data_IF_947191409457
#
_entry.id   IF_947191409457
#
_cell.length_a   1.000
_cell.length_b   1.000
_cell.length_c   1.000
_cell.angle_alpha   90.00
_cell.angle_beta   90.00
_cell.angle_gamma   90.00
#
_symmetry.space_group_name_H-M   'P 1'
#
loop_
_entity.id
_entity.type
_entity.pdbx_description
1 polymer ?
#
# COMPACT_ATOMS: atom_id res chain seq x y z
N UNK A 1 -11.73 10.24 17.52
CA UNK A 1 -10.19 10.94 16.59
C UNK A 1 -9.50 10.70 18.38
N UNK A 2 -8.77 9.87 18.76
CA UNK A 2 -7.55 9.94 20.30
C UNK A 2 -6.97 11.73 20.47
N UNK A 3 -7.14 12.07 20.92
CA UNK A 3 -6.47 13.45 21.97
C UNK A 3 -5.01 12.70 21.78
N UNK A 4 -4.07 13.21 21.25
CA UNK A 4 -2.50 12.04 21.36
C UNK A 4 -1.59 13.89 22.49
N UNK A 5 -2.07 14.94 22.59
CA UNK A 5 -1.74 15.95 23.72
C UNK A 5 -2.03 15.12 24.84
N UNK A 6 -2.97 15.14 24.97
CA UNK A 6 -3.54 14.36 26.33
C UNK A 6 -3.40 12.70 26.44
N UNK A 7 -3.23 12.06 25.88
CA UNK A 7 -3.00 10.80 26.02
C UNK A 7 -2.12 10.06 24.44
N UNK A 8 -0.83 10.53 25.09
CA UNK A 8 0.42 9.90 23.95
C UNK A 8 0.31 8.61 23.46
N UNK A 9 0.88 8.21 22.54
CA UNK A 9 1.03 7.02 22.00
C UNK A 9 2.56 6.75 22.18
N UNK A 10 3.12 6.73 23.30
CA UNK A 10 4.87 6.22 23.78
C UNK A 10 5.10 5.61 24.66
N UNK A 11 3.81 4.47 24.67
CA UNK A 11 4.37 3.04 25.38
C UNK A 11 4.40 2.11 24.71
N UNK A 12 5.32 1.35 25.32
CA UNK A 12 5.54 -0.14 24.58
C UNK A 12 4.37 -0.59 24.19
N UNK A 13 3.33 -1.25 24.74
CA UNK A 13 1.79 -1.64 24.43
C UNK A 13 0.66 -0.58 23.19
N UNK A 14 1.40 -0.01 23.09
CA UNK A 14 1.06 1.16 21.35
C UNK A 14 1.42 1.05 20.47
N UNK A 15 3.12 0.03 20.54
CA UNK A 15 3.63 -0.12 19.05
C UNK A 15 2.51 -1.05 17.99
N UNK A 16 2.80 -0.60 16.90
CA UNK A 16 1.69 -0.16 15.67
C UNK A 16 0.52 -0.14 15.68
N UNK A 17 -0.48 0.95 16.38
CA UNK A 17 -1.17 1.24 16.47
C UNK A 17 -1.27 1.88 15.45
N UNK A 18 -2.54 2.04 14.47
CA UNK A 18 -2.23 3.23 13.28
C UNK A 18 -2.82 5.00 14.12
N UNK A 19 -2.02 5.76 13.48
CA UNK A 19 -2.54 7.06 13.49
C UNK A 19 -2.53 8.02 12.65
N UNK A 20 -3.71 8.48 12.53
CA UNK A 20 -4.55 8.27 13.49
C UNK A 20 -5.57 7.01 13.49
N UNK A 21 -5.94 6.54 14.63
CA UNK A 21 -6.74 5.47 14.79
C UNK A 21 -7.90 5.18 13.99
N UNK A 22 -8.20 5.13 12.89
CA UNK A 22 -9.04 5.10 11.40
C UNK A 22 -8.70 4.08 10.72
N UNK A 23 -9.87 3.76 9.63
CA UNK A 23 -9.34 2.89 8.57
C UNK A 23 -8.63 2.95 7.77
N UNK A 24 -8.60 4.41 7.31
CA UNK A 24 -7.51 4.83 6.44
C UNK A 24 -5.83 5.28 6.95
N UNK A 25 -5.63 4.86 7.98
CA UNK A 25 -4.30 5.74 8.51
C UNK A 25 -3.18 4.90 7.92
N UNK A 26 -2.14 5.89 7.28
CA UNK A 26 -0.91 5.86 6.57
C UNK A 26 0.34 5.66 7.77
N UNK A 27 0.16 5.57 8.97
CA UNK A 27 0.53 5.46 9.97
C UNK A 27 0.60 4.61 11.20
N UNK A 28 1.96 4.03 11.86
CA UNK A 28 1.99 3.37 13.01
C UNK A 28 2.14 4.05 13.92
N UNK A 29 2.32 3.69 15.46
CA UNK A 29 2.85 3.96 16.56
C UNK A 29 4.51 3.51 16.63
N UNK A 30 5.80 4.16 16.62
CA UNK A 30 7.32 3.17 17.08
C UNK A 30 7.53 4.13 18.19
N UNK A 31 6.95 3.52 19.47
CA UNK A 31 6.89 4.48 20.59
C UNK A 31 8.40 4.24 21.03
N UNK A 32 9.62 3.18 20.91
CA UNK A 32 10.43 3.22 21.85
C UNK A 32 11.45 3.44 20.38
N UNK A 33 12.85 4.10 20.62
CA UNK A 33 13.71 3.67 19.76
C UNK A 33 14.43 2.41 18.96
N UNK A 34 14.26 1.82 20.14
CA UNK A 34 14.41 0.73 19.62
C UNK A 34 13.73 -0.16 18.70
N UNK A 35 12.23 0.20 18.99
CA UNK A 35 11.39 0.08 17.64
C UNK A 35 11.82 0.50 16.51
N UNK A 36 12.16 1.33 16.17
CA UNK A 36 12.72 2.59 14.91
C UNK A 36 14.24 1.76 14.74
N UNK A 37 15.10 0.80 15.49
CA UNK A 37 16.08 0.40 15.15
C UNK A 37 15.75 -0.53 14.37
N UNK A 38 14.90 -1.69 14.96
CA UNK A 38 14.52 -2.85 14.71
C UNK A 38 13.52 -2.83 13.70
N UNK A 39 12.97 -1.95 13.55
CA UNK A 39 12.24 -1.60 11.96
C UNK A 39 13.10 -1.81 10.51
N UNK A 40 13.98 -0.95 10.95
CA UNK A 40 15.17 -0.47 9.78
C UNK A 40 15.96 -1.36 9.92
N UNK A 41 16.32 -2.31 10.55
CA UNK A 41 17.02 -4.02 10.58
C UNK A 41 16.29 -5.06 9.97
N UNK A 42 14.46 -4.41 9.98
CA UNK A 42 13.45 -5.64 9.36
C UNK A 42 13.45 -6.72 10.36
N UNK A 43 13.28 -6.41 11.41
CA UNK A 43 12.70 -7.48 12.20
C UNK A 43 11.17 -8.18 12.12
N UNK A 44 11.09 -9.09 11.71
CA UNK A 44 9.82 -9.48 11.68
C UNK A 44 8.67 -9.10 12.69
N UNK A 45 9.36 -9.29 14.02
CA UNK A 45 8.59 -9.14 15.53
C UNK A 45 8.18 -7.94 15.35
N UNK A 46 8.68 -6.71 15.07
CA UNK A 46 8.52 -5.43 14.58
C UNK A 46 7.34 -5.16 13.50
N UNK A 47 7.62 -5.95 12.52
CA UNK A 47 7.28 -5.51 11.37
C UNK A 47 5.54 -5.94 11.02
N UNK A 48 5.47 -7.35 11.78
CA UNK A 48 4.02 -7.92 11.65
C UNK A 48 3.35 -7.16 12.64
N UNK A 49 3.91 -6.66 13.39
CA UNK A 49 2.86 -5.56 14.47
C UNK A 49 2.13 -4.85 13.79
N UNK A 50 2.44 -4.36 12.45
CA UNK A 50 2.03 -3.34 11.73
C UNK A 50 0.63 -3.74 10.94
N UNK A 51 -0.63 -3.13 11.03
CA UNK A 51 -1.39 -2.85 10.50
C UNK A 51 -1.51 -2.12 9.20
N UNK A 52 -0.95 -1.53 9.27
CA UNK A 52 -0.67 -0.26 8.12
C UNK A 52 0.17 0.51 8.16
N UNK A 53 0.51 1.16 7.37
CA UNK A 53 1.90 2.39 7.25
C UNK A 53 2.30 2.92 5.92
N UNK A 54 3.21 3.53 5.98
CA UNK A 54 3.86 4.86 5.67
C UNK A 54 3.39 4.35 4.02
N UNK A 55 2.65 4.97 2.97
CA UNK A 55 2.21 4.29 1.26
C UNK A 55 3.73 4.46 0.78
N UNK A 56 5.03 4.94 1.08
CA UNK A 56 6.04 4.41 0.14
C UNK A 56 6.99 3.50 -0.08
N UNK A 57 6.41 2.75 1.51
CA UNK A 57 7.13 1.22 2.27
C UNK A 57 5.90 0.10 1.43
N UNK A 58 4.75 0.37 1.97
CA UNK A 58 4.07 -0.66 1.44
C UNK A 58 2.63 -0.07 1.15
N UNK A 59 1.98 -0.81 0.38
CA UNK A 59 0.56 -0.25 0.18
C UNK A 59 -0.43 -0.30 1.51
N UNK A 60 -1.36 0.41 1.37
CA UNK A 60 -2.03 0.39 2.42
C UNK A 60 -3.18 -1.18 2.35
N UNK A 61 -3.37 -1.76 3.15
CA UNK A 61 -4.20 -3.20 3.25
C UNK A 61 -5.66 -3.35 2.45
N UNK A 62 -6.76 -1.86 2.65
CA UNK A 62 -7.63 -1.87 1.90
C UNK A 62 -7.25 -1.45 0.24
N UNK A 63 -6.39 -0.57 -0.17
CA UNK A 63 -5.78 -0.57 -1.47
C UNK A 63 -5.10 -1.69 -1.94
N UNK A 64 -4.84 -2.30 -1.19
CA UNK A 64 -4.24 -3.70 -1.66
C UNK A 64 -5.78 -4.70 -1.90
N UNK A 65 -6.43 -4.59 -0.83
CA UNK A 65 -7.86 -5.34 -1.31
C UNK A 65 -8.34 -5.13 -2.39
N UNK A 66 -8.20 -3.54 -2.67
CA UNK A 66 -9.23 -2.88 -4.23
C UNK A 66 -8.34 -3.82 -5.27
N UNK A 67 -6.82 -3.95 -5.13
CA UNK A 67 -6.20 -4.35 -6.44
C UNK A 67 -6.03 -5.63 -6.69
N UNK A 68 -6.85 -6.62 -5.68
CA UNK A 68 -6.92 -7.91 -5.53
C UNK A 68 -8.53 -8.00 -6.10
N UNK A 69 -9.52 -6.99 -5.76
CA UNK A 69 -10.56 -7.40 -6.34
C UNK A 69 -10.46 -7.43 -8.17
N UNK A 70 -10.03 -6.06 -8.35
CA UNK A 70 -9.62 -5.72 -9.62
C UNK A 70 -8.90 -6.78 -10.56
N UNK A 71 -7.88 -7.37 -10.04
CA UNK A 71 -7.31 -8.62 -10.72
C UNK A 71 -8.46 -9.78 -10.76
N UNK A 72 -8.83 -10.20 -9.96
CA UNK A 72 -10.09 -11.18 -10.36
C UNK A 72 -10.92 -10.89 -11.42
N UNK A 73 -11.32 -9.58 -11.90
CA UNK A 73 -12.32 -9.48 -12.98
C UNK A 73 -11.82 -8.95 -14.37
N UNK A 74 -10.07 -8.79 -14.03
CA UNK A 74 -9.51 -8.10 -15.13
C UNK A 74 -8.20 -8.34 -15.57
N UNK A 75 -7.81 -9.64 -14.97
CA UNK A 75 -6.56 -10.07 -15.04
C UNK A 75 -6.14 -11.60 -15.14
N UNK A 76 -5.71 -12.13 -15.87
CA UNK A 76 -5.43 -13.40 -15.94
C UNK A 76 -4.48 -13.96 -14.78
N UNK A 77 -4.04 -15.31 -14.71
CA UNK A 77 -3.05 -15.72 -13.61
C UNK A 77 -1.24 -15.29 -13.92
N UNK A 78 -1.01 -14.72 -14.96
CA UNK A 78 0.15 -14.00 -15.52
C UNK A 78 0.09 -12.43 -15.31
N UNK A 79 -1.21 -11.95 -14.67
CA UNK A 79 -0.91 -10.54 -14.84
C UNK A 79 -1.48 -9.84 -13.59
N UNK A 80 -1.47 -8.59 -12.99
CA UNK A 80 -1.80 -8.11 -12.41
C UNK A 80 -2.30 -7.32 -12.53
N UNK A 81 -2.95 -6.40 -11.52
CA UNK A 81 -4.19 -4.86 -11.73
C UNK A 81 -3.63 -3.82 -10.85
N UNK A 82 -3.30 -2.49 -10.83
CA UNK A 82 -3.15 -1.77 -10.46
C UNK A 82 -4.20 -0.71 -10.52
N UNK A 83 -4.92 -0.34 -9.98
CA UNK A 83 -6.15 0.78 -9.74
C UNK A 83 -5.38 2.23 -9.37
N UNK A 84 -6.61 2.77 -9.78
CA UNK A 84 -6.02 4.61 -10.01
C UNK A 84 -7.32 5.71 -10.15
N UNK A 85 -7.22 6.82 -9.28
CA UNK A 85 -8.10 7.27 -9.20
C UNK A 85 -8.83 8.18 -10.42
N UNK A 86 -7.65 7.99 -11.40
CA UNK A 86 -8.41 8.50 -13.09
C UNK A 86 -7.28 8.47 -13.93
N UNK A 87 -7.68 8.72 -15.01
CA UNK A 87 -7.08 7.98 -16.11
C UNK A 87 -5.76 8.67 -16.48
N UNK A 88 -5.35 9.52 -16.03
CA UNK A 88 -3.73 10.11 -16.32
C UNK A 88 -2.83 9.86 -15.50
N UNK A 89 -3.09 9.64 -13.77
CA UNK A 89 -2.91 8.25 -13.17
C UNK A 89 -2.65 7.44 -13.56
N UNK A 90 -3.30 6.47 -14.05
CA UNK A 90 -3.05 5.16 -15.02
C UNK A 90 -2.56 5.07 -15.85
N UNK A 91 -2.22 5.86 -17.05
CA UNK A 91 -1.74 6.23 -17.78
C UNK A 91 0.13 6.33 -17.95
N UNK A 92 0.32 7.70 -16.70
CA UNK A 92 1.74 7.86 -16.43
C UNK A 92 2.28 6.44 -15.84
N UNK A 93 1.23 5.24 -15.20
CA UNK A 93 2.05 4.78 -14.43
C UNK A 93 2.39 3.49 -15.56
N UNK A 94 0.92 3.10 -16.54
CA UNK A 94 1.29 2.50 -17.83
C UNK A 94 2.55 2.87 -18.11
N UNK A 95 2.69 4.05 -19.12
CA UNK A 95 3.63 4.34 -19.77
C UNK A 95 5.78 4.52 -18.92
N UNK A 96 5.27 4.45 -17.88
CA UNK A 96 6.48 4.17 -16.49
C UNK A 96 6.89 2.64 -17.26
N UNK A 97 6.23 1.77 -16.58
CA UNK A 97 5.74 0.48 -16.34
C UNK A 97 6.67 0.17 -17.85
N UNK A 98 5.64 0.28 -19.19
CA UNK A 98 6.41 -0.45 -20.56
C UNK A 98 7.74 0.86 -20.70
N UNK A 99 7.71 1.70 -20.29
CA UNK A 99 9.49 2.21 -20.74
C UNK A 99 10.35 1.32 -19.65
N UNK A 100 10.37 1.03 -19.02
CA UNK A 100 11.58 0.14 -18.15
C UNK A 100 11.39 -0.93 -18.30
N UNK A 101 10.28 -1.53 -18.43
CA UNK A 101 10.15 -3.50 -18.53
C UNK A 101 10.06 -3.70 -20.34
N UNK A 102 10.15 -2.65 -21.26
CA UNK A 102 9.39 -3.20 -22.39
C UNK A 102 8.49 -3.92 -22.78
N UNK A 103 7.74 -4.40 -21.59
CA UNK A 103 6.40 -4.99 -21.47
C UNK A 103 5.23 -4.28 -21.77
N UNK A 104 4.11 -4.81 -22.72
CA UNK A 104 2.77 -3.71 -22.69
C UNK A 104 1.91 -4.62 -21.97
N UNK A 105 0.76 -3.53 -21.32
CA UNK A 105 0.23 -3.58 -20.61
C UNK A 105 -1.00 -3.06 -20.91
N UNK A 106 -2.03 -2.80 -20.67
CA UNK A 106 -3.36 -2.37 -21.00
C UNK A 106 -3.90 -1.62 -19.78
N UNK A 107 -4.78 -0.22 -20.41
CA UNK A 107 -5.43 0.60 -19.17
C UNK A 107 -7.08 0.17 -19.51
N UNK A 108 -7.82 -0.21 -18.55
CA UNK A 108 -9.28 -0.25 -18.73
C UNK A 108 -10.30 0.52 -17.48
N UNK A 109 -11.40 0.95 -18.06
CA UNK A 109 -12.32 1.53 -17.08
C UNK A 109 -13.20 0.06 -16.16
N UNK A 110 -12.46 0.14 -15.25
CA UNK A 110 -13.66 -0.92 -13.87
C UNK A 110 -14.44 -0.19 -12.90
N UNK A 111 -15.56 -0.64 -12.79
CA UNK A 111 -16.63 0.15 -12.39
C UNK A 111 -16.50 1.97 -12.51
N UNK A 112 -16.10 2.54 -11.76
CA UNK A 112 -16.37 3.82 -11.68
C UNK A 112 -14.40 4.83 -12.07
N UNK A 113 -13.49 3.89 -11.53
CA UNK A 113 -12.10 3.86 -11.42
C UNK A 113 -11.52 3.42 -12.73
N UNK A 114 -10.17 3.98 -12.63
CA UNK A 114 -9.12 3.72 -13.74
C UNK A 114 -8.78 2.14 -13.15
N UNK A 115 -8.24 1.00 -14.21
CA UNK A 115 -7.31 -0.02 -14.01
C UNK A 115 -6.21 0.04 -15.11
N UNK A 116 -5.04 -0.22 -14.55
CA UNK A 116 -4.32 -1.16 -15.42
C UNK A 116 -4.09 -2.30 -15.24
N UNK A 117 -3.63 -3.04 -16.19
CA UNK A 117 -3.06 -4.56 -16.60
C UNK A 117 -1.82 -5.26 -16.60
N UNK A 118 -1.42 -5.60 -16.32
CA UNK A 118 0.33 -5.84 -16.94
C UNK A 118 0.70 -7.02 -16.09
N UNK A 119 1.95 -7.63 -16.77
CA UNK A 119 2.77 -8.81 -16.26
C UNK A 119 2.93 -8.87 -15.37
N UNK A 120 2.46 -9.82 -14.46
CA UNK A 120 3.42 -10.11 -13.06
C UNK A 120 4.66 -9.80 -12.57
N UNK A 121 5.18 -10.28 -13.95
CA UNK A 121 7.21 -9.54 -13.44
C UNK A 121 7.21 -8.25 -13.85
N UNK A 122 6.35 -7.30 -14.28
CA UNK A 122 6.33 -5.97 -14.09
C UNK A 122 5.77 -5.43 -12.67
N UNK A 123 4.80 -6.06 -12.00
CA UNK A 123 4.22 -5.51 -10.76
C UNK A 123 5.89 -5.30 -9.68
N UNK A 124 6.02 -3.70 -9.36
CA UNK A 124 6.86 -4.37 -8.22
C UNK A 124 6.29 -3.95 -7.04
#
# INVERSE_FOLDING_TARGET
>A
MLNLIKYPLCREEDLGRPIPDMIHATSVCMPLWQHNVAYEELDESITKTFKSGYPRFFYHPIVRKLFNEAEKELASDQECCLVFPNSQSAQRCLDYIEKITSQKGSKQVWRDVCAIVVPKACAV
#
